data_IF_302541675631
#
_entry.id   IF_302541675631
#
_cell.length_a   1.000
_cell.length_b   1.000
_cell.length_c   1.000
_cell.angle_alpha   90.00
_cell.angle_beta   90.00
_cell.angle_gamma   90.00
#
_symmetry.space_group_name_H-M   'P 1'
#
loop_
_entity.id
_entity.type
_entity.pdbx_description
1 polymer ?
#
# COMPACT_ATOMS: atom_id res chain seq x y z
N UNK A 1 -10.51 24.00 -59.45
CA UNK A 1 -11.17 22.90 -58.74
C UNK A 1 -10.24 22.08 -59.35
N UNK A 2 -9.50 21.56 -57.81
CA UNK A 2 -8.47 21.03 -56.98
C UNK A 2 -8.43 20.98 -55.83
N UNK A 3 -8.67 19.95 -54.61
CA UNK A 3 -8.27 20.26 -53.57
C UNK A 3 -6.95 19.65 -53.05
N UNK A 4 -6.30 20.51 -52.46
CA UNK A 4 -5.36 18.96 -51.89
C UNK A 4 -5.33 19.48 -50.04
N UNK A 5 -5.83 18.55 -49.80
CA UNK A 5 -6.17 17.78 -48.23
C UNK A 5 -4.99 17.68 -47.81
N UNK A 6 -4.32 18.60 -46.90
CA UNK A 6 -2.94 18.35 -46.03
C UNK A 6 -3.49 17.44 -45.04
N UNK A 7 -3.24 16.08 -44.95
CA UNK A 7 -2.91 15.04 -43.97
C UNK A 7 -2.37 15.34 -42.51
N UNK A 8 -2.63 16.41 -41.72
CA UNK A 8 -1.88 16.36 -40.38
C UNK A 8 -2.12 15.10 -39.49
N UNK A 9 -1.03 14.16 -40.13
CA UNK A 9 -1.00 12.78 -39.44
C UNK A 9 -0.40 13.75 -37.94
N UNK A 10 -1.27 14.01 -37.02
CA UNK A 10 -0.81 14.42 -36.00
C UNK A 10 0.26 13.09 -35.32
N UNK A 11 1.31 13.76 -35.05
CA UNK A 11 1.99 13.06 -34.01
C UNK A 11 1.42 11.80 -33.55
N UNK A 12 1.61 10.78 -33.87
CA UNK A 12 1.84 9.40 -32.73
C UNK A 12 2.78 9.55 -31.79
N UNK A 13 1.94 10.31 -30.68
CA UNK A 13 2.94 10.67 -29.46
C UNK A 13 2.88 9.03 -28.61
N UNK A 14 4.51 9.06 -28.67
CA UNK A 14 4.68 7.81 -27.95
C UNK A 14 4.18 8.17 -25.92
N UNK A 15 2.62 7.81 -25.71
CA UNK A 15 1.68 7.97 -25.18
C UNK A 15 1.68 7.28 -24.33
N UNK A 16 2.01 7.46 -23.18
CA UNK A 16 2.74 7.17 -22.30
C UNK A 16 0.92 6.39 -21.69
N UNK A 17 1.07 5.02 -21.46
CA UNK A 17 -0.83 4.74 -20.50
C UNK A 17 -0.80 5.13 -19.08
N UNK A 18 -0.51 6.36 -19.13
CA UNK A 18 -0.55 6.99 -18.06
C UNK A 18 -2.10 7.92 -17.23
N UNK A 19 -2.32 8.51 -16.26
CA UNK A 19 -3.34 9.19 -15.98
C UNK A 19 -3.63 10.71 -16.19
N UNK A 20 -2.45 11.03 -16.75
CA UNK A 20 -2.38 12.55 -17.54
C UNK A 20 -2.69 12.38 -18.91
N UNK A 21 -2.83 11.17 -19.54
CA UNK A 21 -2.80 11.34 -20.72
C UNK A 21 -4.56 11.17 -21.05
N UNK A 22 -5.38 10.44 -20.19
CA UNK A 22 -6.51 10.44 -19.63
C UNK A 22 -6.79 12.08 -19.51
N UNK A 23 -6.50 12.43 -19.08
CA UNK A 23 -6.70 13.45 -17.69
C UNK A 23 -7.07 14.96 -19.07
N UNK A 24 -5.26 14.59 -20.24
CA UNK A 24 -5.23 15.83 -21.15
C UNK A 24 -6.91 16.03 -21.50
N UNK A 25 -7.47 14.80 -22.19
CA UNK A 25 -8.55 14.89 -22.63
C UNK A 25 -9.18 16.09 -22.73
N UNK A 26 -9.89 16.00 -21.06
CA UNK A 26 -10.52 17.19 -20.86
C UNK A 26 -10.26 18.63 -21.34
N UNK A 27 -9.14 18.86 -22.09
CA UNK A 27 -8.92 20.07 -22.75
C UNK A 27 -9.28 19.84 -24.09
N UNK A 28 -10.02 19.42 -24.67
CA UNK A 28 -10.81 19.23 -25.97
C UNK A 28 -12.38 19.72 -25.98
N UNK A 29 -12.51 20.75 -26.89
CA UNK A 29 -13.80 21.78 -26.60
C UNK A 29 -14.66 20.69 -27.60
N UNK A 30 -14.70 19.94 -28.43
CA UNK A 30 -14.93 19.25 -29.42
C UNK A 30 -15.56 17.80 -28.57
N UNK A 31 -16.98 17.56 -28.95
CA UNK A 31 -16.94 16.44 -28.02
C UNK A 31 -17.02 15.27 -28.67
N UNK A 32 -17.11 15.15 -30.34
CA UNK A 32 -16.34 13.78 -30.77
C UNK A 32 -14.71 13.46 -30.73
N UNK A 33 -14.42 14.45 -30.70
CA UNK A 33 -12.57 14.66 -30.62
C UNK A 33 -12.42 14.30 -29.13
N UNK A 34 -13.13 14.55 -28.59
CA UNK A 34 -12.87 14.27 -26.90
C UNK A 34 -13.34 13.01 -26.97
N UNK A 35 -14.06 11.97 -27.33
CA UNK A 35 -14.73 11.14 -26.91
C UNK A 35 -12.99 9.69 -27.57
N UNK A 36 -12.87 10.47 -28.86
CA UNK A 36 -11.79 9.44 -29.62
C UNK A 36 -10.78 9.17 -28.20
N UNK A 37 -10.35 10.78 -28.45
CA UNK A 37 -9.15 10.90 -27.26
C UNK A 37 -9.14 10.07 -26.17
N UNK A 38 -10.53 10.17 -25.09
CA UNK A 38 -10.60 8.97 -24.10
C UNK A 38 -10.68 7.65 -24.40
N UNK A 39 -11.18 7.34 -25.81
CA UNK A 39 -11.11 5.51 -26.34
C UNK A 39 -9.64 5.52 -26.43
N UNK A 40 -8.69 6.23 -27.45
CA UNK A 40 -7.57 5.89 -27.65
C UNK A 40 -6.64 5.89 -26.21
N UNK A 41 -6.81 6.55 -25.07
CA UNK A 41 -6.25 6.94 -23.97
C UNK A 41 -6.63 5.30 -22.62
N UNK A 42 -7.84 5.33 -22.83
CA UNK A 42 -7.94 4.02 -21.98
C UNK A 42 -7.60 2.85 -22.70
N UNK A 43 -7.70 2.70 -23.90
CA UNK A 43 -7.23 1.42 -24.69
C UNK A 43 -5.96 0.91 -24.51
N UNK A 44 -4.65 2.34 -24.29
CA UNK A 44 -3.77 1.95 -24.04
C UNK A 44 -3.50 1.59 -22.37
N UNK A 45 -4.30 2.22 -21.90
CA UNK A 45 -4.48 1.81 -20.00
C UNK A 45 -4.79 0.07 -19.95
N UNK A 46 -5.80 -0.40 -21.04
CA UNK A 46 -6.19 -1.85 -20.88
C UNK A 46 -4.99 -2.53 -21.52
N UNK A 47 -4.26 -1.91 -22.10
CA UNK A 47 -3.23 -3.27 -22.78
C UNK A 47 -1.83 -3.14 -21.63
N UNK A 48 -1.31 -1.98 -21.06
CA UNK A 48 -0.46 -1.79 -20.02
C UNK A 48 -0.98 -2.52 -19.30
N UNK A 49 -2.12 -2.71 -18.63
CA UNK A 49 -2.86 -3.18 -17.54
C UNK A 49 -2.93 -4.48 -18.11
N UNK A 50 -3.27 -5.43 -19.10
CA UNK A 50 -2.92 -6.67 -19.55
C UNK A 50 -1.42 -7.27 -20.03
N UNK A 51 -0.36 -6.13 -19.93
CA UNK A 51 0.89 -6.60 -20.05
C UNK A 51 1.63 -6.45 -18.47
N UNK A 52 0.51 -6.20 -17.22
CA UNK A 52 0.89 -5.98 -16.24
C UNK A 52 2.16 -4.85 -15.53
N UNK A 53 2.01 -3.71 -16.88
CA UNK A 53 2.97 -2.77 -16.53
C UNK A 53 1.94 -1.60 -15.79
N UNK A 54 0.68 -1.52 -15.75
CA UNK A 54 -0.30 -0.65 -14.95
C UNK A 54 -0.68 -1.34 -14.04
N UNK A 55 -1.12 -0.87 -12.83
CA UNK A 55 -2.47 -1.37 -12.22
C UNK A 55 -3.24 -0.22 -11.13
N UNK A 56 -4.14 0.25 -10.94
CA UNK A 56 -5.02 0.99 -10.66
C UNK A 56 -5.07 0.23 -9.14
N UNK A 57 -4.76 1.13 -8.02
CA UNK A 57 -4.73 0.40 -6.78
C UNK A 57 -5.37 1.45 -5.74
N UNK A 58 -6.17 0.88 -4.92
CA UNK A 58 -6.85 2.36 -4.35
C UNK A 58 -5.83 2.23 -2.60
N UNK A 59 -6.61 3.30 -1.92
CA UNK A 59 -6.25 3.34 -0.60
C UNK A 59 -6.16 2.78 -0.13
N UNK A 60 -7.32 2.10 0.05
CA UNK A 60 -7.86 0.93 0.98
C UNK A 60 -6.66 -0.69 0.79
N UNK A 61 -6.80 -0.74 -0.58
CA UNK A 61 -5.62 -2.04 -1.00
C UNK A 61 -4.65 -1.41 -0.24
N UNK A 62 -3.70 -0.57 -0.61
CA UNK A 62 -2.93 0.28 0.24
C UNK A 62 -2.64 0.20 1.55
N UNK A 63 -3.60 0.24 2.28
CA UNK A 63 -3.81 0.52 3.97
C UNK A 63 -3.91 -1.24 4.16
N UNK A 64 -4.26 -2.05 3.30
CA UNK A 64 -4.57 -3.35 3.59
C UNK A 64 -3.25 -3.74 3.46
N UNK A 65 -2.57 -3.56 2.54
CA UNK A 65 -0.61 -4.49 2.19
C UNK A 65 -0.28 -3.85 3.66
N UNK A 66 -0.06 -2.97 3.84
CA UNK A 66 0.75 -2.00 5.05
C UNK A 66 0.34 -2.61 5.90
N UNK A 67 -0.90 -3.03 6.65
CA UNK A 67 -1.04 -3.68 7.72
C UNK A 67 -0.74 -5.17 7.66
N UNK A 68 -0.86 -6.04 6.89
CA UNK A 68 -0.40 -7.42 6.62
C UNK A 68 1.06 -7.53 6.55
N UNK A 69 1.56 -5.68 5.70
CA UNK A 69 2.96 -6.31 5.84
C UNK A 69 3.53 -5.32 7.05
N UNK A 70 3.25 -5.01 7.93
CA UNK A 70 3.73 -4.16 9.24
C UNK A 70 4.79 -5.06 9.78
N UNK A 71 5.73 -4.38 10.10
CA UNK A 71 6.72 -5.46 10.88
C UNK A 71 7.74 -6.21 9.33
N UNK A 72 7.64 -5.93 8.80
CA UNK A 72 8.26 -6.56 7.32
C UNK A 72 8.93 -5.40 6.86
N UNK A 73 10.45 -5.85 6.53
CA UNK A 73 11.20 -4.69 5.68
C UNK A 73 10.69 -5.03 4.36
N UNK A 74 10.16 -4.45 3.63
CA UNK A 74 9.74 -4.53 2.38
C UNK A 74 10.79 -3.20 1.50
N UNK A 75 11.10 -3.72 0.53
CA UNK A 75 12.20 -2.70 -0.24
C UNK A 75 10.83 -1.43 -0.49
N UNK A 76 11.14 -0.42 -0.24
CA UNK A 76 10.21 0.44 -0.10
C UNK A 76 9.50 0.73 -1.48
N UNK A 77 8.12 0.70 -1.32
CA UNK A 77 7.10 1.35 -2.57
C UNK A 77 7.50 2.62 -2.24
N UNK A 78 6.99 2.81 -3.50
CA UNK A 78 7.44 4.72 -4.03
C UNK A 78 6.41 4.83 -3.33
N UNK A 79 6.29 5.95 -2.34
CA UNK A 79 5.69 6.70 -1.66
C UNK A 79 4.18 7.48 -2.27
N UNK A 80 3.63 6.36 -1.98
CA UNK A 80 2.45 6.78 -2.24
C UNK A 80 0.97 7.64 -1.86
N UNK A 81 1.90 8.55 -0.79
CA UNK A 81 1.45 9.60 -0.28
C UNK A 81 1.19 11.06 -0.74
N UNK A 82 0.50 10.94 -2.19
CA UNK A 82 -0.11 12.36 -2.44
C UNK A 82 -1.27 12.93 -1.47
N UNK A 83 -0.64 13.75 -0.62
CA UNK A 83 -1.64 14.14 0.58
C UNK A 83 -0.97 14.81 1.54
N UNK A 84 -1.19 15.76 2.51
CA UNK A 84 -0.12 16.54 3.37
C UNK A 84 0.06 16.06 4.83
N UNK A 85 -1.10 15.10 5.02
CA UNK A 85 -0.73 13.64 6.58
C UNK A 85 0.15 12.51 6.12
N UNK A 86 1.21 12.69 5.28
CA UNK A 86 2.27 11.09 5.53
C UNK A 86 3.14 11.64 6.51
N UNK A 87 3.09 10.49 7.01
CA UNK A 87 4.50 10.36 7.41
C UNK A 87 5.90 10.47 6.79
N UNK A 88 6.79 10.51 6.68
CA UNK A 88 7.81 11.28 5.37
C UNK A 88 7.98 10.27 4.39
N UNK A 89 7.51 8.72 4.42
CA UNK A 89 7.88 7.56 4.00
C UNK A 89 6.14 6.99 4.02
N UNK A 90 5.32 7.45 4.04
CA UNK A 90 4.09 6.72 4.13
C UNK A 90 4.03 4.97 4.76
N UNK A 91 4.85 4.76 5.99
CA UNK A 91 4.91 3.74 6.77
C UNK A 91 3.52 4.02 8.21
N UNK A 92 3.00 2.98 8.22
CA UNK A 92 2.34 2.59 9.55
C UNK A 92 3.43 2.40 10.49
N UNK A 93 3.75 3.37 11.38
CA UNK A 93 4.16 3.47 12.35
C UNK A 93 3.72 2.37 13.55
N UNK A 94 2.44 2.54 13.66
CA UNK A 94 1.51 1.83 14.43
C UNK A 94 0.83 1.32 13.80
N UNK A 95 0.34 -0.23 14.49
CA UNK A 95 -1.21 -1.23 14.13
C UNK A 95 -1.64 -1.42 15.24
N UNK A 96 -2.80 -1.59 15.32
CA UNK A 96 -3.85 -2.38 16.36
C UNK A 96 -4.77 -3.41 15.67
N UNK A 97 -4.03 -4.77 16.37
CA UNK A 97 -4.97 -5.75 15.94
C UNK A 97 -5.86 -6.81 16.94
N UNK A 98 -6.43 -7.96 15.98
CA UNK A 98 -7.10 -8.63 17.32
C UNK A 98 -6.07 -9.81 16.98
N UNK A 99 -6.62 -10.21 18.25
CA UNK A 99 -5.28 -11.30 18.25
C UNK A 99 -6.24 -12.65 18.38
N UNK A 100 -5.00 -13.33 17.37
CA UNK A 100 -6.11 -14.50 17.22
C UNK A 100 -5.23 -15.74 17.85
N UNK A 101 -4.53 -15.81 18.39
CA UNK A 101 -3.55 -17.01 19.73
C UNK A 101 -2.43 -16.60 20.30
N UNK A 102 -2.19 -16.84 21.30
CA UNK A 102 -0.83 -16.45 22.31
C UNK A 102 -0.33 -17.64 22.84
N UNK A 103 0.86 -18.13 22.19
CA UNK A 103 1.55 -19.88 23.39
C UNK A 103 2.68 -18.86 23.75
N UNK A 104 3.43 -19.98 24.78
CA UNK A 104 4.48 -19.41 25.30
C UNK A 104 5.69 -20.61 25.11
N UNK A 105 6.69 -20.37 24.95
CA UNK A 105 7.84 -21.41 24.93
C UNK A 105 9.21 -20.98 25.86
N UNK A 106 9.74 -21.57 26.91
CA UNK A 106 10.78 -21.25 26.95
C UNK A 106 10.16 -19.77 28.10
N UNK A 107 9.37 -19.19 28.12
CA UNK A 107 8.67 -18.34 28.95
C UNK A 107 8.81 -17.08 28.33
N UNK A 108 9.02 -17.29 26.90
CA UNK A 108 8.92 -15.88 25.74
C UNK A 108 7.59 -16.26 25.01
N UNK A 109 6.46 -15.39 24.82
CA UNK A 109 5.43 -15.34 24.09
C UNK A 109 5.48 -15.34 22.45
N UNK A 110 4.63 -15.93 21.90
CA UNK A 110 4.70 -16.04 21.02
C UNK A 110 3.35 -15.64 20.30
N UNK A 111 3.00 -14.60 19.68
CA UNK A 111 1.36 -13.93 19.52
C UNK A 111 1.48 -14.13 18.00
N UNK A 112 -0.17 -14.91 18.10
CA UNK A 112 -0.68 -14.51 16.18
C UNK A 112 -1.76 -13.82 16.17
N UNK A 113 -2.06 -13.06 14.90
CA UNK A 113 -2.94 -11.66 15.33
C UNK A 113 -3.82 -12.55 13.87
N UNK A 114 -4.88 -11.52 14.00
CA UNK A 114 -5.83 -12.17 12.60
C UNK A 114 -5.33 -11.61 11.32
N UNK A 115 -4.50 -10.93 11.14
CA UNK A 115 -3.79 -10.42 10.18
C UNK A 115 -3.03 -11.19 9.61
N UNK A 116 -3.10 -12.10 10.31
CA UNK A 116 -1.71 -13.37 9.92
C UNK A 116 -0.28 -13.52 10.46
N UNK A 117 -0.21 -12.41 11.30
CA UNK A 117 1.12 -11.76 11.45
C UNK A 117 1.34 -12.60 13.02
N UNK A 118 2.91 -13.00 12.87
CA UNK A 118 3.29 -13.64 14.41
C UNK A 118 4.22 -12.79 14.48
N UNK A 119 4.34 -12.66 16.09
CA UNK A 119 5.57 -11.55 17.19
C UNK A 119 5.67 -13.00 17.78
N UNK A 120 7.01 -12.07 18.09
CA UNK A 120 7.86 -13.41 19.18
C UNK A 120 8.02 -12.69 20.06
N UNK A 121 8.12 -12.38 21.34
CA UNK A 121 8.90 -12.18 22.45
C UNK A 121 10.63 -12.11 22.61
N UNK A 122 11.08 -10.73 22.42
CA UNK A 122 12.38 -10.87 22.38
C UNK A 122 13.31 -10.63 23.96
N UNK A 123 12.38 -10.04 24.66
CA UNK A 123 12.85 -9.42 26.19
C UNK A 123 12.54 -10.20 27.18
N UNK A 124 13.11 -10.15 28.55
CA UNK A 124 12.54 -10.92 29.68
C UNK A 124 11.64 -10.81 30.22
N UNK A 125 10.73 -9.61 29.86
CA UNK A 125 9.41 -9.01 30.60
C UNK A 125 8.38 -10.34 30.47
N UNK A 126 8.05 -10.45 32.33
CA UNK A 126 6.71 -11.12 32.60
C UNK A 126 5.84 -10.53 31.86
N UNK A 127 4.66 -10.95 30.95
CA UNK A 127 3.97 -10.39 30.11
C UNK A 127 2.32 -11.21 30.67
N UNK A 128 1.29 -11.10 31.40
CA UNK A 128 0.00 -11.97 30.86
C UNK A 128 -0.73 -11.37 29.76
N UNK A 129 -0.81 -12.74 28.86
CA UNK A 129 -1.72 -12.54 27.49
C UNK A 129 -2.43 -13.64 27.44
N UNK A 130 -2.64 -14.23 28.83
CA UNK A 130 -3.52 -16.06 28.42
C UNK A 130 -4.73 -15.62 27.32
N UNK A 131 -5.55 -14.56 27.46
CA UNK A 131 -7.16 -14.32 26.51
C UNK A 131 -6.84 -12.72 26.28
N UNK A 132 -5.39 -12.49 25.38
CA UNK A 132 -5.67 -11.50 24.94
C UNK A 132 -6.28 -11.07 23.73
N UNK A 133 -7.32 -9.90 23.54
CA UNK A 133 -8.49 -9.40 22.59
C UNK A 133 -7.05 -8.92 21.62
N UNK A 134 -6.46 -7.58 22.01
CA UNK A 134 -5.85 -6.96 21.07
C UNK A 134 -4.21 -6.45 21.51
N UNK A 135 -3.45 -6.23 20.28
CA UNK A 135 -2.79 -5.87 20.69
C UNK A 135 -2.22 -5.13 19.75
N UNK A 136 -1.27 -4.08 19.86
CA UNK A 136 -0.63 -2.37 19.78
C UNK A 136 0.64 -3.06 19.44
N UNK A 137 0.80 -2.88 17.82
CA UNK A 137 2.25 -3.07 17.72
C UNK A 137 2.92 -1.31 17.46
N UNK A 138 3.88 -1.00 17.56
CA UNK A 138 4.47 -0.04 17.27
C UNK A 138 5.85 0.41 17.00
N UNK A 139 6.52 0.57 16.26
CA UNK A 139 7.82 0.84 16.22
C UNK A 139 8.79 1.72 17.14
N UNK A 140 9.77 1.37 17.46
CA UNK A 140 10.69 1.82 18.48
C UNK A 140 12.06 1.84 17.90
N UNK A 141 12.97 3.09 18.13
CA UNK A 141 14.17 2.93 18.13
C UNK A 141 15.19 1.81 17.52
N UNK A 142 15.90 2.17 16.31
CA UNK A 142 16.88 1.42 15.88
C UNK A 142 15.80 0.12 14.85
N UNK A 143 14.85 0.73 14.35
CA UNK A 143 13.93 -0.32 13.52
C UNK A 143 13.36 -1.41 14.33
N UNK A 144 13.03 -1.75 16.08
CA UNK A 144 13.09 -2.38 16.73
C UNK A 144 11.03 -2.38 16.71
N UNK A 145 10.44 -3.69 17.38
CA UNK A 145 9.67 -3.00 17.21
C UNK A 145 8.84 -3.48 19.05
N UNK A 146 7.72 -2.78 19.50
CA UNK A 146 6.92 -2.66 20.56
C UNK A 146 5.72 -3.34 20.40
N UNK A 147 5.31 -4.33 21.45
CA UNK A 147 3.93 -4.83 21.36
C UNK A 147 3.14 -4.08 22.86
N UNK A 148 2.11 -3.90 22.75
CA UNK A 148 1.09 -4.20 24.14
C UNK A 148 -0.14 -4.81 23.95
N UNK A 149 -0.46 -5.79 24.76
CA UNK A 149 -1.47 -6.85 24.84
C UNK A 149 -2.83 -5.68 25.44
N UNK A 150 -3.93 -5.60 25.63
CA UNK A 150 -4.83 -5.32 26.16
C UNK A 150 -4.94 -4.05 26.48
N UNK A 151 -3.87 -2.77 26.34
CA UNK A 151 -3.26 -1.43 26.82
C UNK A 151 -2.38 -1.86 27.65
N UNK A 152 -1.81 -3.29 28.15
CA UNK A 152 -0.76 -3.19 29.53
C UNK A 152 0.52 -3.02 29.11
N UNK A 153 1.42 -3.33 29.66
CA UNK A 153 3.02 -3.24 29.53
C UNK A 153 3.48 -3.57 28.18
N UNK A 154 4.35 -2.70 27.77
CA UNK A 154 5.17 -2.12 26.59
C UNK A 154 6.14 -3.60 26.80
N UNK A 155 6.42 -4.52 25.43
CA UNK A 155 7.53 -5.54 25.64
C UNK A 155 7.95 -5.57 24.57
N UNK A 156 9.31 -5.83 24.21
CA UNK A 156 9.92 -5.82 22.56
C UNK A 156 9.46 -7.19 22.23
N UNK A 157 8.99 -7.01 20.84
CA UNK A 157 8.91 -8.17 19.77
C UNK A 157 9.70 -8.38 18.79
N UNK A 158 9.98 -9.04 17.75
CA UNK A 158 10.66 -9.38 16.97
C UNK A 158 9.45 -10.09 15.63
N UNK A 159 9.16 -9.97 14.74
CA UNK A 159 8.04 -10.90 13.93
C UNK A 159 9.02 -11.86 13.41
N UNK A 160 8.05 -12.74 13.50
CA UNK A 160 8.31 -14.30 12.75
C UNK A 160 7.81 -14.20 11.32
N UNK A 161 8.44 -14.67 10.39
CA UNK A 161 8.38 -15.05 8.76
C UNK A 161 7.40 -15.74 8.84
#
# INVERSE_FOLDING_TARGET
MTLFAASGAGTALAQEASLDAVLACRAIEDPAERVGCYDAAVGRLEQAQAQGEVKIITRAEVEKVQRESFGFRIPSLPSFAGGSDAAEDGRLERLTEAVKSVSSSGGKLRITLENGSVWQQVDDKNVRARDAKSAEIFQAAMGSYKMKIDGGLAFRVRREN
#
